data_IF_783870080930
#
_entry.id   IF_783870080930
#
_cell.length_a   1.000
_cell.length_b   1.000
_cell.length_c   1.000
_cell.angle_alpha   90.00
_cell.angle_beta   90.00
_cell.angle_gamma   90.00
#
_symmetry.space_group_name_H-M   'P 1'
#
loop_
_entity.id
_entity.type
_entity.pdbx_description
1 polymer ?
#
# COMPACT_ATOMS: atom_id res chain seq x y z
N UNK A 1 21.84 13.03 20.80
CA UNK A 1 20.28 12.77 20.28
C UNK A 1 20.24 10.80 20.10
N UNK A 2 19.63 10.10 21.21
CA UNK A 2 19.58 8.95 20.88
C UNK A 2 19.04 8.27 19.82
N UNK A 3 19.46 7.30 19.01
CA UNK A 3 18.84 6.78 17.69
C UNK A 3 18.19 5.87 17.93
N UNK A 4 16.46 6.23 18.24
CA UNK A 4 15.54 4.85 18.34
C UNK A 4 15.87 3.63 17.59
N UNK A 5 16.20 2.97 17.33
CA UNK A 5 16.75 1.41 16.84
C UNK A 5 15.59 0.65 16.80
N UNK A 6 15.03 1.02 15.61
CA UNK A 6 13.56 0.51 15.23
C UNK A 6 14.14 -1.18 14.86
N UNK A 7 13.45 -2.17 15.45
CA UNK A 7 13.13 -3.34 14.89
C UNK A 7 12.55 -3.32 13.08
N UNK A 8 13.19 -4.09 12.03
CA UNK A 8 12.49 -4.43 10.86
C UNK A 8 11.52 -4.28 10.89
N UNK A 9 10.25 -4.59 12.12
CA UNK A 9 8.56 -4.63 11.72
C UNK A 9 8.54 -3.11 11.84
N UNK A 10 8.91 -2.64 13.26
CA UNK A 10 8.08 -1.15 13.81
C UNK A 10 8.72 -0.24 12.55
N UNK A 11 10.14 -0.68 11.81
CA UNK A 11 10.36 0.50 10.54
C UNK A 11 9.28 -0.02 9.27
N UNK A 12 9.23 -1.09 9.03
CA UNK A 12 7.73 -1.54 7.63
C UNK A 12 6.80 -1.00 8.21
N UNK A 13 5.98 -1.37 9.18
CA UNK A 13 4.56 -0.48 9.64
C UNK A 13 4.74 1.07 9.45
N UNK A 14 5.91 1.71 10.44
CA UNK A 14 6.22 3.19 10.54
C UNK A 14 5.95 3.54 8.82
N UNK A 15 6.77 3.15 7.62
CA UNK A 15 6.79 3.65 5.93
C UNK A 15 5.53 3.15 5.58
N UNK A 16 4.63 2.28 5.88
CA UNK A 16 3.73 1.85 5.52
C UNK A 16 2.67 2.93 5.63
N UNK A 17 2.38 2.69 6.99
CA UNK A 17 0.84 3.79 7.23
C UNK A 17 1.81 5.32 6.84
N UNK A 18 2.92 5.68 7.15
CA UNK A 18 3.31 7.55 6.86
C UNK A 18 2.81 7.25 4.77
N UNK A 19 3.24 6.33 3.92
CA UNK A 19 2.85 5.76 2.83
C UNK A 19 1.34 6.39 2.52
N UNK A 20 0.79 5.31 2.99
CA UNK A 20 -0.72 5.58 3.36
C UNK A 20 -1.35 6.86 3.79
N UNK A 21 -0.82 7.70 5.09
CA UNK A 21 -1.28 8.75 5.01
C UNK A 21 -1.25 10.07 4.16
N UNK A 22 0.62 9.69 3.23
CA UNK A 22 0.71 10.51 2.51
C UNK A 22 -0.13 10.44 1.38
N UNK A 23 -0.36 9.37 1.15
CA UNK A 23 -1.34 8.93 -0.20
C UNK A 23 -3.19 10.12 0.06
N UNK A 24 -2.86 9.89 1.31
CA UNK A 24 -4.94 10.77 1.85
C UNK A 24 -4.55 11.70 1.58
N UNK A 25 -3.46 12.86 1.93
CA UNK A 25 -3.19 13.73 2.04
C UNK A 25 -3.09 14.19 0.85
N UNK A 26 -2.83 13.86 -0.40
CA UNK A 26 -2.45 13.83 -1.96
C UNK A 26 -4.08 14.31 -2.70
N UNK A 27 -5.14 13.72 -1.89
CA UNK A 27 -6.58 14.08 -2.80
C UNK A 27 -6.51 15.92 -2.39
N UNK A 28 -7.25 15.77 -3.92
CA UNK A 28 -7.78 16.94 -4.22
C UNK A 28 -9.15 17.42 -3.01
N UNK A 29 -9.07 18.49 -2.29
CA UNK A 29 -10.36 19.22 -1.26
C UNK A 29 -11.38 18.97 -1.74
N UNK A 30 -12.17 19.17 -2.88
CA UNK A 30 -13.39 18.34 -3.52
C UNK A 30 -13.33 17.04 -3.82
N UNK A 31 -12.54 16.23 -3.77
CA UNK A 31 -12.77 14.67 -4.25
C UNK A 31 -12.77 14.15 -2.88
N UNK A 32 -11.65 14.26 -1.87
CA UNK A 32 -12.03 14.23 -0.32
C UNK A 32 -13.25 14.38 0.30
N UNK A 33 -13.89 15.69 0.10
CA UNK A 33 -15.66 16.02 0.56
C UNK A 33 -16.28 15.12 0.03
N UNK A 34 -15.93 15.06 -1.51
CA UNK A 34 -17.02 14.21 -2.18
C UNK A 34 -17.03 12.57 -1.82
N UNK A 35 -15.90 12.28 -1.52
CA UNK A 35 -15.67 10.53 -1.13
C UNK A 35 -15.83 10.55 0.44
N UNK A 36 -15.92 11.55 1.40
CA UNK A 36 -15.66 11.41 2.77
C UNK A 36 -14.77 10.79 3.11
N UNK A 37 -13.40 11.03 2.37
CA UNK A 37 -12.32 10.09 2.79
C UNK A 37 -11.64 11.39 4.17
N UNK A 38 -10.98 10.51 4.57
CA UNK A 38 -10.15 10.93 5.91
C UNK A 38 -9.60 10.13 6.24
N UNK A 39 -8.35 11.01 7.13
CA UNK A 39 -7.11 10.62 8.06
C UNK A 39 -7.34 10.55 9.79
N UNK A 40 -7.39 9.58 10.24
CA UNK A 40 -7.93 10.05 11.65
C UNK A 40 -6.62 9.75 12.70
N UNK A 41 -5.36 9.93 12.98
CA UNK A 41 -4.76 9.62 14.38
C UNK A 41 -5.44 9.28 15.76
N UNK A 42 -5.73 7.90 15.83
CA UNK A 42 -6.25 7.51 17.06
C UNK A 42 -5.08 7.88 18.54
N UNK A 43 -3.78 7.28 18.27
CA UNK A 43 -3.41 7.69 19.14
C UNK A 43 -1.54 8.01 18.47
N UNK A 44 -0.41 8.13 19.29
CA UNK A 44 0.79 7.81 18.68
C UNK A 44 0.96 6.70 17.70
N UNK A 45 1.51 6.71 16.33
CA UNK A 45 1.59 5.43 15.89
C UNK A 45 0.19 4.68 15.25
N UNK A 46 -0.95 5.04 15.52
CA UNK A 46 -2.17 4.41 15.41
C UNK A 46 -2.79 5.49 14.57
N UNK A 47 -3.29 4.93 13.33
CA UNK A 47 -3.86 5.80 11.81
C UNK A 47 -5.06 4.92 11.38
N UNK A 48 -6.16 5.77 11.49
CA UNK A 48 -7.42 5.44 10.84
C UNK A 48 -7.29 5.88 9.27
N UNK A 49 -7.78 4.71 8.23
CA UNK A 49 -8.03 5.53 7.21
C UNK A 49 -9.28 5.52 6.59
N UNK A 50 -10.46 6.03 5.62
CA UNK A 50 -12.10 6.48 5.78
C UNK A 50 -11.86 6.87 4.41
N UNK A 51 -12.70 5.92 3.51
CA UNK A 51 -12.73 6.03 2.15
C UNK A 51 -13.98 5.48 1.58
N UNK A 52 -15.24 5.91 2.02
CA UNK A 52 -16.68 5.46 2.16
C UNK A 52 -16.77 5.10 0.68
N UNK A 53 -16.85 6.20 -0.23
CA UNK A 53 -17.17 6.02 -1.69
C UNK A 53 -16.60 4.97 -2.32
N UNK A 54 -15.45 4.61 -1.63
CA UNK A 54 -14.57 3.48 -2.04
C UNK A 54 -15.03 2.11 -1.41
N UNK A 55 -15.69 1.22 -1.44
CA UNK A 55 -15.80 0.06 -0.42
C UNK A 55 -14.86 -1.09 -0.35
N UNK A 56 -13.89 -0.46 -1.10
CA UNK A 56 -12.32 -1.84 -0.70
C UNK A 56 -11.95 -1.61 1.07
N UNK A 57 -12.21 -2.86 1.64
CA UNK A 57 -11.24 -2.70 2.81
C UNK A 57 -10.05 -2.24 2.92
N UNK A 58 -9.69 -2.31 1.80
CA UNK A 58 -8.00 -1.44 2.09
C UNK A 58 -8.01 -0.04 2.37
N UNK A 59 -9.11 0.62 2.00
CA UNK A 59 -8.95 1.96 2.18
C UNK A 59 -9.66 2.39 3.38
N UNK A 60 -10.38 1.49 3.90
CA UNK A 60 -11.21 1.69 5.27
C UNK A 60 -10.18 0.98 6.23
N UNK A 61 -9.43 1.21 6.95
CA UNK A 61 -8.40 0.19 8.01
C UNK A 61 -7.94 1.34 8.91
N UNK A 62 -7.34 0.38 9.88
CA UNK A 62 -6.71 0.83 11.02
C UNK A 62 -5.31 0.42 11.01
N UNK A 63 -4.24 1.18 10.73
CA UNK A 63 -2.65 0.84 10.97
C UNK A 63 -2.13 0.93 12.08
N UNK A 64 -1.26 0.64 12.61
CA UNK A 64 0.06 0.76 13.77
C UNK A 64 -0.94 -0.10 15.04
N UNK A 65 -2.08 -0.67 15.23
CA UNK A 65 -2.32 -1.01 16.35
C UNK A 65 -1.53 -2.60 17.04
N UNK A 66 -0.42 -2.46 17.99
CA UNK A 66 0.17 -3.73 18.86
C UNK A 66 1.94 -3.67 18.16
N UNK A 67 1.75 -2.22 17.50
CA UNK A 67 3.29 -2.11 16.93
C UNK A 67 4.36 -1.92 18.41
N UNK A 68 4.04 -0.97 18.77
CA UNK A 68 5.03 0.26 19.88
C UNK A 68 4.19 0.37 20.74
N UNK A 69 2.93 -0.14 21.25
CA UNK A 69 2.24 -0.07 22.34
C UNK A 69 1.46 -1.73 22.23
N UNK A 70 1.14 -1.69 23.53
CA UNK A 70 0.21 -3.37 23.36
C UNK A 70 -1.09 -2.81 22.86
N UNK A 71 -1.91 -3.68 22.38
CA UNK A 71 -3.83 -2.78 21.55
C UNK A 71 -4.65 -2.98 23.03
N UNK A 72 -4.96 -1.41 22.76
CA UNK A 72 -5.87 -1.14 23.56
C UNK A 72 -7.56 -1.33 23.42
N UNK A 73 -8.20 -2.13 23.77
CA UNK A 73 -9.57 -2.16 23.47
C UNK A 73 -10.28 -0.74 23.27
N UNK A 74 -9.88 -0.01 23.71
CA UNK A 74 -10.95 1.60 23.53
C UNK A 74 -10.48 2.12 22.38
N UNK A 75 -9.00 1.84 21.95
CA UNK A 75 -8.75 2.64 20.52
C UNK A 75 -9.80 2.02 19.23
N UNK A 76 -9.79 0.23 19.24
CA UNK A 76 -10.58 -0.66 18.54
C UNK A 76 -12.13 0.03 18.43
N UNK A 77 -12.83 0.49 19.76
CA UNK A 77 -13.86 0.96 19.90
C UNK A 77 -14.25 2.43 19.14
N UNK A 78 -13.06 3.24 19.57
CA UNK A 78 -12.84 4.49 18.63
C UNK A 78 -12.82 4.33 17.44
N UNK A 79 -12.14 3.30 16.75
CA UNK A 79 -12.26 2.98 15.46
C UNK A 79 -13.38 2.37 14.87
N UNK A 80 -14.00 1.55 15.30
CA UNK A 80 -15.67 1.03 14.90
C UNK A 80 -16.59 1.94 14.80
N UNK A 81 -16.23 2.94 16.01
CA UNK A 81 -17.81 3.95 15.96
C UNK A 81 -17.34 5.14 14.71
N UNK A 82 -15.88 5.58 14.97
CA UNK A 82 -15.74 6.00 12.91
C UNK A 82 -16.24 5.57 12.19
N UNK A 83 -16.15 4.58 11.72
CA UNK A 83 -16.61 3.36 10.85
C UNK A 83 -17.76 3.53 10.60
N UNK A 84 -18.36 3.52 11.93
CA UNK A 84 -20.58 3.40 11.96
C UNK A 84 -20.65 5.21 11.37
N UNK A 85 -20.39 5.82 11.80
CA UNK A 85 -20.57 7.14 11.89
C UNK A 85 -20.19 7.41 10.21
N UNK A 86 -19.42 7.50 9.53
CA UNK A 86 -19.24 7.24 7.86
C UNK A 86 -19.61 6.16 7.46
N UNK A 87 -20.36 5.62 7.93
CA UNK A 87 -21.78 4.32 6.87
C UNK A 87 -20.54 3.36 6.08
N UNK A 88 -19.41 3.51 6.55
CA UNK A 88 -18.38 2.29 6.42
C UNK A 88 -18.85 0.64 6.84
N UNK A 89 -19.20 -0.21 6.17
CA UNK A 89 -19.26 -1.19 6.91
C UNK A 89 -18.24 -2.49 6.25
N UNK A 90 -17.54 -2.31 5.26
CA UNK A 90 -16.37 -3.26 4.82
C UNK A 90 -14.93 -2.24 5.47
N UNK A 91 -14.20 -2.84 6.54
CA UNK A 91 -13.23 -2.11 7.14
C UNK A 91 -12.12 -3.18 7.49
N UNK A 92 -11.01 -2.67 7.92
CA UNK A 92 -10.26 -3.53 8.67
C UNK A 92 -9.74 -3.38 9.93
N UNK A 93 -9.88 -3.71 10.97
CA UNK A 93 -8.60 -3.46 12.53
C UNK A 93 -7.54 -4.06 12.15
N UNK A 94 -7.09 -3.65 11.36
CA UNK A 94 -5.11 -4.82 11.28
C UNK A 94 -4.41 -4.84 12.60
N UNK A 95 -4.53 -6.06 12.49
CA UNK A 95 -3.37 -6.45 13.53
C UNK A 95 -2.33 -7.53 13.40
N UNK A 96 -1.10 -6.89 14.56
CA UNK A 96 -0.30 -8.37 14.30
C UNK A 96 -0.65 -9.82 14.35
N UNK A 97 0.21 -11.03 14.33
CA UNK A 97 0.17 -12.12 14.83
C UNK A 97 0.23 -12.59 15.81
N UNK A 98 0.73 -11.54 16.66
CA UNK A 98 0.74 -12.05 17.86
C UNK A 98 -0.08 -11.44 18.92
N UNK A 99 -1.22 -10.70 18.48
CA UNK A 99 -1.56 -9.71 18.85
C UNK A 99 -3.28 -10.26 19.03
N UNK A 100 -4.03 -10.00 20.29
CA UNK A 100 -5.44 -10.60 20.39
C UNK A 100 -6.30 -10.24 19.52
N UNK A 101 -7.53 -11.32 19.35
CA UNK A 101 -8.56 -11.03 18.18
C UNK A 101 -9.39 -10.13 18.67
N UNK A 102 -9.99 -8.93 18.32
CA UNK A 102 -10.43 -8.22 18.95
C UNK A 102 -12.23 -8.95 18.79
N UNK A 103 -12.97 -8.53 20.32
CA UNK A 103 -14.25 -9.08 20.28
C UNK A 103 -15.41 -8.87 19.57
N UNK A 104 -15.96 -9.06 19.34
CA UNK A 104 -17.09 -9.30 18.13
C UNK A 104 -16.85 -8.85 16.58
N UNK A 105 -15.47 -9.15 16.26
CA UNK A 105 -14.75 -8.91 14.90
C UNK A 105 -14.12 -10.25 14.58
N UNK A 106 -14.14 -10.79 13.20
CA UNK A 106 -13.80 -12.31 12.79
C UNK A 106 -12.57 -11.79 11.63
N UNK A 107 -11.91 -12.69 11.77
CA UNK A 107 -10.25 -12.61 10.44
C UNK A 107 -11.04 -12.60 9.67
N UNK A 108 -10.80 -11.76 8.63
CA UNK A 108 -11.58 -11.75 7.36
C UNK A 108 -10.46 -12.01 6.07
N UNK A 109 -9.30 -11.68 6.00
CA UNK A 109 -8.35 -11.93 5.55
C UNK A 109 -7.07 -11.55 5.91
N UNK A 110 -5.58 -12.11 5.47
CA UNK A 110 -4.09 -11.69 5.92
C UNK A 110 -3.48 -11.38 4.78
N UNK A 111 -2.64 -10.26 5.15
CA UNK A 111 -1.74 -9.70 4.04
C UNK A 111 -0.44 -10.00 4.50
N UNK A 112 0.33 -10.14 3.51
CA UNK A 112 1.54 -10.73 3.90
C UNK A 112 2.43 -9.15 3.65
N UNK A 113 3.20 -8.83 5.07
CA UNK A 113 4.24 -7.33 5.12
C UNK A 113 5.64 -8.00 4.68
N UNK A 114 6.36 -7.78 3.15
CA UNK A 114 7.29 -8.63 2.44
C UNK A 114 8.63 -7.30 2.56
N UNK A 115 9.21 -7.65 2.71
CA UNK A 115 10.50 -6.86 3.23
C UNK A 115 11.70 -7.18 2.54
N UNK A 116 13.03 -6.41 1.97
CA UNK A 116 14.48 -6.75 1.49
C UNK A 116 15.53 -5.44 1.95
N UNK A 117 16.17 -5.74 1.61
CA UNK A 117 17.42 -4.75 1.39
C UNK A 117 17.06 -4.07 -0.55
N UNK A 118 18.50 -3.49 -0.36
CA UNK A 118 18.31 -2.62 -1.55
C UNK A 118 19.23 -3.60 -3.07
N UNK A 119 19.93 -4.67 -2.88
CA UNK A 119 20.42 -5.40 -3.15
C UNK A 119 19.92 -5.87 -4.95
N UNK A 120 20.74 -5.98 -6.03
CA UNK A 120 20.47 -5.76 -7.14
C UNK A 120 19.09 -6.89 -7.63
N UNK A 121 18.27 -6.63 -8.20
CA UNK A 121 17.07 -7.43 -8.33
C UNK A 121 17.79 -8.52 -9.43
N UNK A 122 16.95 -9.66 -9.65
CA UNK A 122 17.23 -9.77 -11.01
C UNK A 122 16.56 -9.31 -12.24
N UNK A 123 17.06 -8.88 -13.06
CA UNK A 123 16.84 -8.18 -14.45
C UNK A 123 15.95 -9.08 -15.55
N UNK A 124 15.49 -9.03 -16.19
CA UNK A 124 14.87 -9.84 -17.33
C UNK A 124 14.30 -8.86 -18.83
N UNK A 125 15.19 -9.51 -19.71
CA UNK A 125 15.13 -8.48 -20.60
C UNK A 125 13.43 -8.56 -21.22
N UNK A 126 13.07 -7.11 -21.13
CA UNK A 126 11.78 -6.84 -21.72
C UNK A 126 11.67 -6.16 -23.14
N UNK A 127 10.94 -5.73 -23.84
CA UNK A 127 10.37 -5.15 -24.73
C UNK A 127 9.88 -3.62 -24.09
N UNK A 128 9.32 -3.42 -22.70
CA UNK A 128 9.01 -2.29 -22.42
C UNK A 128 9.90 -0.95 -22.01
N UNK A 129 9.41 0.27 -22.21
CA UNK A 129 10.03 1.53 -22.02
C UNK A 129 9.97 1.73 -20.75
N UNK A 130 10.40 2.22 -19.49
CA UNK A 130 10.40 2.42 -18.43
C UNK A 130 10.34 4.08 -18.40
N UNK A 131 9.25 4.86 -17.61
CA UNK A 131 9.74 6.40 -17.69
C UNK A 131 9.01 6.78 -16.00
N UNK A 132 9.78 8.51 -15.73
CA UNK A 132 8.84 8.95 -15.35
C UNK A 132 7.33 9.01 -15.12
N UNK A 133 6.30 9.30 -14.27
CA UNK A 133 4.77 9.35 -14.56
C UNK A 133 4.59 10.59 -14.43
N UNK A 134 4.16 10.83 -15.67
CA UNK A 134 3.02 12.39 -16.06
C UNK A 134 1.64 11.72 -15.03
N UNK A 135 1.04 12.79 -14.44
CA UNK A 135 0.26 12.74 -13.33
C UNK A 135 -1.23 12.10 -13.81
N UNK A 136 -1.23 12.48 -15.16
CA UNK A 136 -2.41 12.22 -15.45
C UNK A 136 -2.69 10.60 -16.02
N UNK A 137 -1.42 10.34 -16.80
CA UNK A 137 -1.58 8.62 -17.13
C UNK A 137 -1.34 7.97 -15.78
N UNK A 138 -0.80 8.15 -15.04
CA UNK A 138 -0.54 7.53 -13.73
C UNK A 138 -1.83 7.23 -12.82
N UNK A 139 -2.39 8.08 -12.58
CA UNK A 139 -4.04 8.02 -12.23
C UNK A 139 -4.80 7.31 -12.90
N UNK A 140 -4.88 7.42 -13.89
CA UNK A 140 -5.64 6.80 -15.23
C UNK A 140 -5.23 5.27 -14.87
N UNK A 141 -4.05 4.92 -15.15
CA UNK A 141 -3.86 3.63 -15.20
C UNK A 141 -3.96 2.72 -14.43
N UNK A 142 -3.63 3.73 -13.01
CA UNK A 142 -3.88 3.04 -11.58
C UNK A 142 -5.38 2.70 -11.48
N UNK A 143 -6.08 3.75 -11.75
CA UNK A 143 -7.51 3.12 -11.80
C UNK A 143 -8.53 2.24 -12.63
N UNK A 144 -7.80 1.80 -13.76
CA UNK A 144 -7.84 1.13 -14.56
C UNK A 144 -7.80 0.09 -14.15
N UNK A 145 -6.72 -0.64 -14.00
CA UNK A 145 -5.66 -1.53 -13.47
C UNK A 145 -6.38 -1.83 -11.83
N UNK A 146 -6.67 -1.49 -10.98
CA UNK A 146 -7.86 -1.77 -9.99
C UNK A 146 -8.98 -1.57 -10.32
N UNK A 147 -9.63 -1.41 -11.55
CA UNK A 147 -11.64 -1.21 -11.66
C UNK A 147 -12.12 -0.61 -10.76
N UNK A 148 -11.31 0.57 -10.38
CA UNK A 148 -11.82 2.13 -10.00
C UNK A 148 -12.68 2.55 -10.72
N UNK A 149 -13.68 3.38 -10.15
CA UNK A 149 -14.12 4.47 -10.64
C UNK A 149 -13.17 5.41 -11.69
N UNK A 150 -13.90 6.20 -12.82
CA UNK A 150 -12.74 6.92 -13.45
C UNK A 150 -12.42 8.01 -12.07
N UNK A 151 -13.97 8.74 -11.61
CA UNK A 151 -13.40 9.56 -10.58
C UNK A 151 -12.30 9.74 -9.71
N UNK A 152 -11.59 8.17 -9.77
CA UNK A 152 -10.44 8.15 -8.25
C UNK A 152 -9.19 8.46 -8.94
N UNK A 153 -9.20 8.39 -10.63
CA UNK A 153 -8.01 8.93 -10.84
C UNK A 153 -7.28 10.47 -10.53
N UNK A 154 -8.07 11.04 -10.60
CA UNK A 154 -7.60 12.76 -9.83
C UNK A 154 -7.07 12.13 -8.37
N UNK A 155 -7.15 11.25 -7.79
CA UNK A 155 -6.38 11.07 -6.43
C UNK A 155 -5.03 10.40 -6.81
N UNK A 156 -5.37 9.11 -7.88
CA UNK A 156 -3.89 8.81 -8.30
C UNK A 156 -3.22 9.55 -8.83
N UNK A 157 -3.66 10.41 -9.69
CA UNK A 157 -2.83 12.04 -10.05
C UNK A 157 -2.07 12.89 -9.26
N UNK A 158 -3.00 13.04 -7.92
CA UNK A 158 -2.17 13.50 -6.86
C UNK A 158 -1.37 13.35 -5.82
N UNK A 159 -1.44 11.91 -5.71
CA UNK A 159 0.08 11.46 -4.78
C UNK A 159 1.42 11.56 -5.92
N UNK A 160 1.06 11.29 -6.96
CA UNK A 160 2.37 12.09 -8.19
C UNK A 160 3.32 13.54 -7.53
N UNK A 161 2.45 14.29 -7.05
CA UNK A 161 3.02 15.11 -6.64
C UNK A 161 3.24 16.05 -5.26
N UNK A 162 3.31 14.91 -4.60
CA UNK A 162 3.31 14.94 -3.04
C UNK A 162 5.00 14.39 -2.81
N UNK A 163 5.19 15.30 -1.81
CA UNK A 163 6.71 14.78 -1.47
C UNK A 163 7.39 13.49 -1.07
N UNK A 164 8.48 13.03 -1.48
CA UNK A 164 9.05 11.49 -0.95
C UNK A 164 8.44 10.43 -2.12
N UNK A 165 7.54 11.04 -3.02
CA UNK A 165 6.51 9.65 -4.23
C UNK A 165 7.89 10.46 -4.76
N UNK A 166 7.92 8.89 -5.81
CA UNK A 166 8.96 8.22 -7.06
C UNK A 166 8.16 7.73 -8.04
N UNK A 167 7.37 8.21 -9.29
CA UNK A 167 6.44 7.17 -9.54
C UNK A 167 6.83 6.84 -11.22
N UNK A 168 6.47 5.67 -11.47
CA UNK A 168 6.63 5.29 -12.84
C UNK A 168 5.74 4.71 -13.96
N UNK A 169 6.04 4.64 -14.93
CA UNK A 169 4.80 3.75 -16.07
C UNK A 169 5.99 3.01 -16.88
N UNK A 170 4.89 1.85 -16.93
CA UNK A 170 5.51 0.49 -17.88
C UNK A 170 4.98 1.15 -18.74
N UNK A 171 5.63 0.82 -20.15
CA UNK A 171 5.20 1.01 -21.37
C UNK A 171 5.13 -0.07 -22.63
N UNK A 172 4.36 -0.26 -23.51
CA UNK A 172 4.43 -1.31 -24.61
C UNK A 172 4.12 -0.43 -25.65
N UNK A 173 5.26 -0.35 -26.35
CA UNK A 173 5.20 0.82 -27.35
C UNK A 173 4.80 2.38 -26.78
N UNK A 174 3.51 2.39 -27.49
CA UNK A 174 3.00 4.04 -27.17
C UNK A 174 1.58 3.85 -26.07
N UNK A 175 2.12 2.30 -25.79
CA UNK A 175 1.04 2.14 -24.84
C UNK A 175 1.25 1.98 -23.11
N UNK A 176 0.85 2.81 -22.44
CA UNK A 176 0.84 2.42 -20.67
C UNK A 176 0.33 1.41 -20.66
N UNK A 177 0.65 0.69 -20.18
CA UNK A 177 0.10 -0.44 -19.68
C UNK A 177 0.57 -1.18 -18.19
N UNK A 178 1.00 -0.22 -17.55
CA UNK A 178 1.48 -0.80 -16.02
C UNK A 178 2.01 0.51 -15.17
N UNK A 179 1.07 0.74 -13.99
CA UNK A 179 2.30 1.76 -13.12
C UNK A 179 2.70 1.50 -11.68
N UNK A 180 3.77 1.97 -11.20
CA UNK A 180 4.05 2.09 -10.27
C UNK A 180 4.84 3.25 -9.19
N UNK A 181 4.21 3.07 -7.86
CA UNK A 181 4.92 4.13 -6.75
C UNK A 181 5.93 3.17 -5.75
N UNK A 182 6.43 4.58 -5.29
CA UNK A 182 7.42 4.14 -4.43
C UNK A 182 7.72 5.18 -3.30
N UNK A 183 7.70 5.31 -2.35
CA UNK A 183 7.24 6.53 -1.24
C UNK A 183 8.71 6.38 -0.36
N UNK A 184 9.66 7.44 -0.25
CA UNK A 184 10.81 7.17 0.25
C UNK A 184 10.64 7.85 1.78
N UNK A 185 10.87 7.93 2.82
CA UNK A 185 11.67 8.64 4.09
C UNK A 185 12.24 7.68 4.86
N UNK A 186 13.47 8.59 5.46
CA UNK A 186 14.76 8.26 6.35
C UNK A 186 15.15 7.33 5.90
N UNK A 187 15.29 7.09 4.91
CA UNK A 187 16.09 5.52 4.32
C UNK A 187 15.22 4.22 3.91
N UNK A 188 13.90 4.36 4.24
CA UNK A 188 13.06 3.49 4.02
C UNK A 188 11.96 3.55 3.03
N UNK A 189 11.62 2.89 2.09
CA UNK A 189 10.96 2.54 1.00
C UNK A 189 9.72 2.02 1.16
N UNK A 190 8.13 2.25 1.00
CA UNK A 190 7.61 1.62 0.82
C UNK A 190 7.05 1.41 -0.79
N UNK A 191 6.66 0.23 -1.40
CA UNK A 191 6.16 -0.26 -2.45
C UNK A 191 4.95 -0.36 -2.96
N UNK A 192 4.16 0.83 -3.46
CA UNK A 192 3.02 1.09 -3.84
C UNK A 192 2.73 2.35 -4.15
N UNK A 193 1.10 2.58 -4.64
CA UNK A 193 0.53 1.90 -5.54
C UNK A 193 1.10 1.29 -6.83
N UNK A 194 0.46 0.26 -7.48
CA UNK A 194 0.69 -0.29 -8.63
C UNK A 194 -0.05 -0.99 -8.94
N UNK A 195 -0.54 -0.83 -10.53
CA UNK A 195 -1.29 -1.78 -11.41
C UNK A 195 -0.76 -2.43 -12.75
N UNK A 196 -1.37 -3.14 -13.25
CA UNK A 196 -1.20 -3.64 -14.89
C UNK A 196 -2.27 -3.56 -15.24
N UNK A 197 -2.40 -2.80 -16.21
CA UNK A 197 -3.92 -3.19 -17.08
C UNK A 197 -4.29 -4.60 -17.69
N UNK A 198 -5.49 -5.24 -17.08
CA UNK A 198 -5.85 -6.34 -17.34
C UNK A 198 -5.65 -7.18 -18.37
N UNK A 199 -5.72 -6.29 -19.64
CA UNK A 199 -5.49 -6.84 -21.37
C UNK A 199 -3.86 -6.68 -21.31
N UNK A 200 -3.16 -6.63 -20.43
CA UNK A 200 -1.46 -6.27 -20.29
C UNK A 200 -0.73 -7.26 -19.90
N UNK A 201 -1.83 -7.95 -18.55
CA UNK A 201 -0.96 -8.95 -17.89
C UNK A 201 -0.31 -9.96 -18.99
N UNK A 202 1.08 -10.28 -18.18
CA UNK A 202 1.47 -11.46 -18.84
C UNK A 202 3.12 -10.27 -19.59
N UNK A 203 3.05 -9.48 -19.82
CA UNK A 203 4.27 -8.72 -20.36
C UNK A 203 5.12 -8.52 -19.62
N UNK A 204 5.22 -8.83 -18.36
CA UNK A 204 6.39 -8.39 -17.52
C UNK A 204 6.60 -7.34 -16.56
N UNK A 205 5.24 -6.35 -16.86
CA UNK A 205 5.58 -4.92 -16.43
C UNK A 205 5.55 -4.90 -14.66
N UNK A 206 4.81 -5.87 -14.50
CA UNK A 206 5.68 -5.64 -12.77
C UNK A 206 6.90 -6.17 -12.23
N UNK A 207 7.24 -6.79 -12.74
CA UNK A 207 8.38 -7.60 -13.16
C UNK A 207 10.27 -5.99 -13.16
N UNK A 208 9.49 -5.75 -14.54
CA UNK A 208 10.13 -4.28 -14.67
C UNK A 208 10.51 -3.34 -13.91
N UNK A 209 9.24 -3.42 -13.34
CA UNK A 209 8.79 -1.91 -12.29
C UNK A 209 9.41 -2.55 -11.17
N UNK A 210 9.64 -3.74 -10.72
CA UNK A 210 10.30 -3.56 -9.51
C UNK A 210 11.53 -3.94 -9.14
N UNK A 211 12.35 -4.01 -10.39
CA UNK A 211 13.62 -4.29 -10.63
C UNK A 211 14.04 -2.43 -10.96
N UNK A 212 13.39 -2.17 -11.25
CA UNK A 212 13.35 -0.83 -11.98
C UNK A 212 13.54 0.71 -10.35
N UNK A 213 12.70 0.26 -9.65
CA UNK A 213 12.09 0.82 -8.05
C UNK A 213 12.92 0.22 -6.96
N UNK A 214 13.60 -0.74 -7.38
CA UNK A 214 14.51 -1.72 -6.13
C UNK A 214 15.91 -0.55 -6.46
N UNK A 215 16.54 -0.39 -7.61
CA UNK A 215 17.55 -0.13 -8.26
C UNK A 215 17.66 1.77 -7.93
N UNK A 216 15.98 2.09 -8.42
CA UNK A 216 15.78 3.66 -7.96
C UNK A 216 16.24 4.14 -6.24
N UNK A 217 15.66 3.30 -5.59
CA UNK A 217 15.69 3.02 -4.25
C UNK A 217 17.69 3.02 -3.65
N UNK A 218 17.76 2.07 -3.93
CA UNK A 218 19.35 2.35 -3.71
C UNK A 218 20.13 3.34 -4.05
N UNK A 219 19.97 4.05 -5.24
CA UNK A 219 20.58 5.05 -5.63
C UNK A 219 20.28 6.25 -4.79
N UNK A 220 19.03 6.38 -4.29
CA UNK A 220 18.94 7.58 -3.23
C UNK A 220 19.06 6.53 -1.33
N UNK A 221 20.00 5.81 -1.22
CA UNK A 221 20.02 5.63 -0.35
C UNK A 221 19.04 4.55 0.59
N UNK A 222 18.54 4.06 0.13
CA UNK A 222 17.59 3.53 1.30
C UNK A 222 18.09 2.14 1.41
N UNK A 223 17.73 1.68 2.41
CA UNK A 223 18.31 0.65 3.26
C UNK A 223 17.08 -0.64 3.40
N UNK A 224 15.72 -0.27 3.65
CA UNK A 224 14.82 -1.24 3.73
C UNK A 224 13.66 -0.79 2.39
N UNK A 225 13.30 -1.79 1.99
CA UNK A 225 12.41 -1.95 0.87
C UNK A 225 11.12 -2.78 1.38
N UNK A 226 9.89 -2.49 1.29
CA UNK A 226 8.38 -2.98 2.01
C UNK A 226 7.55 -2.84 1.29
N UNK A 227 6.67 -4.05 0.85
CA UNK A 227 5.66 -4.00 -0.24
C UNK A 227 4.57 -4.78 0.98
N UNK A 228 3.07 -4.92 0.80
CA UNK A 228 2.11 -6.03 0.86
C UNK A 228 1.68 -6.32 -0.04
N UNK A 229 0.93 -7.50 0.16
CA UNK A 229 0.05 -8.58 -0.56
C UNK A 229 -0.59 -9.60 0.24
N UNK A 230 -1.64 -9.96 -0.22
CA UNK A 230 -2.16 -11.09 0.15
C UNK A 230 -1.14 -11.64 -0.69
N UNK A 231 -0.72 -13.37 0.53
CA UNK A 231 -0.44 -14.38 -0.03
C UNK A 231 -0.95 -15.09 -0.92
N UNK A 232 -0.05 -15.74 -1.79
CA UNK A 232 -0.45 -16.77 -2.73
C UNK A 232 -0.70 -18.32 -1.90
N UNK A 233 -1.81 -18.38 -2.40
CA UNK A 233 -2.03 -19.85 -1.78
C UNK A 233 -2.82 -20.75 -3.17
N UNK A 234 -3.05 -22.50 -2.99
CA UNK A 234 -3.59 -22.68 -4.38
C UNK A 234 -5.11 -22.65 -4.30
N UNK A 235 -6.00 -21.91 -2.91
CA UNK A 235 -7.56 -21.44 -3.77
C UNK A 235 -7.41 -19.97 -3.91
N UNK A 236 -6.49 -19.47 -3.77
CA UNK A 236 -6.54 -17.38 -3.99
C UNK A 236 -5.14 -17.80 -4.72
N UNK A 237 -4.80 -17.78 -6.11
CA UNK A 237 -3.57 -17.58 -6.76
C UNK A 237 -3.35 -15.69 -6.67
N UNK A 238 -1.93 -15.73 -6.33
CA UNK A 238 -1.71 -14.39 -6.41
C UNK A 238 -0.40 -13.97 -7.27
N UNK A 239 -0.43 -13.97 -8.52
CA UNK A 239 0.41 -13.51 -9.52
C UNK A 239 1.54 -12.21 -8.91
N UNK A 240 0.83 -11.38 -8.19
CA UNK A 240 1.86 -10.47 -7.55
C UNK A 240 2.67 -10.45 -6.51
N UNK A 241 1.93 -11.66 -5.31
CA UNK A 241 3.00 -12.39 -4.26
C UNK A 241 4.12 -12.58 -4.93
N UNK A 242 4.30 -13.78 -6.22
CA UNK A 242 4.94 -14.64 -6.48
C UNK A 242 5.92 -13.45 -7.42
N UNK A 243 5.62 -12.49 -7.87
CA UNK A 243 6.85 -11.63 -8.12
C UNK A 243 7.53 -10.92 -7.26
N UNK A 244 6.94 -10.45 -6.08
CA UNK A 244 7.66 -9.64 -5.22
C UNK A 244 8.97 -11.13 -4.38
N UNK A 245 8.83 -12.24 -4.40
CA UNK A 245 9.15 -13.00 -3.81
C UNK A 245 10.42 -13.09 -4.90
N UNK A 246 9.98 -13.53 -6.40
CA UNK A 246 11.22 -13.38 -7.57
C UNK A 246 11.92 -12.11 -7.18
N UNK A 247 11.46 -10.70 -7.07
CA UNK A 247 11.89 -9.80 -7.04
C UNK A 247 13.23 -9.87 -5.83
N UNK A 248 13.12 -11.16 -4.63
CA UNK A 248 13.91 -10.57 -3.77
C UNK A 248 13.45 -10.62 -2.39
N UNK A 249 11.91 -10.12 -2.42
CA UNK A 249 11.20 -9.90 -1.38
C UNK A 249 11.31 -10.99 -0.15
N UNK A 250 11.52 -11.08 0.55
CA UNK A 250 10.55 -12.25 2.01
C UNK A 250 9.91 -11.50 2.96
N UNK A 251 8.86 -12.43 3.05
CA UNK A 251 7.76 -12.20 4.05
C UNK A 251 8.60 -12.07 5.42
N UNK A 252 8.18 -10.77 5.90
CA UNK A 252 8.92 -10.32 7.08
C UNK A 252 7.59 -10.88 8.40
N UNK A 253 6.32 -10.33 8.27
CA UNK A 253 5.17 -10.72 9.06
C UNK A 253 3.70 -11.20 8.37
N UNK A 254 2.76 -10.62 9.08
CA UNK A 254 1.32 -11.35 8.41
C UNK A 254 0.34 -10.07 9.35
N UNK A 255 -0.10 -9.24 8.61
CA UNK A 255 -1.23 -8.08 8.70
C UNK A 255 -2.74 -9.15 8.85
N UNK A 256 -3.40 -9.40 9.99
CA UNK A 256 -4.64 -10.12 10.50
C UNK A 256 -5.66 -9.19 10.33
N UNK A 257 -6.37 -8.85 9.68
CA UNK A 257 -7.32 -8.08 9.28
C UNK A 257 -8.60 -8.71 10.02
N UNK A 258 -9.71 -7.89 10.93
CA UNK A 258 -10.50 -8.37 11.77
C UNK A 258 -11.49 -7.07 10.80
N UNK A 259 -12.87 -7.78 11.13
CA UNK A 259 -13.89 -6.80 10.34
C UNK A 259 -15.17 -7.33 10.29
N UNK A 260 -16.56 -7.06 10.03
CA UNK A 260 -17.44 -7.82 10.72
C UNK A 260 -17.60 -9.38 9.47
N UNK A 261 -18.45 -10.04 9.76
CA UNK A 261 -18.51 -11.11 8.98
C UNK A 261 -19.61 -10.32 7.92
N UNK A 262 -19.89 -10.68 6.52
CA UNK A 262 -20.74 -10.23 5.53
C UNK A 262 -22.02 -10.82 5.68
#
# INVERSE_FOLDING_TARGET
MSSMTYTVREEAEWIQRTAWASQYAAAPPEFAAATGMQVLDLAPGVTQFLLPAVPFRMFNRVLGLGVSQPVEQALIQTALANFADAGVENFAITLGPDDAAPLGLTLTDEWAVLTRGVEPAPTQATELTLTAADPETFGRVLCQGYEMPESVAVWGAGITRQPGWHMFLAWLGETPIGCAGMFIQNGAAWFGPAATLTGHRGHGAQTALFAHRITEAATLGCHLLVTEALPDTPRTPNPSYRNMLRAGFAECFRHLNYGKQP
#
